data_IF_867625845148
#
_entry.id   IF_867625845148
#
_cell.length_a   1.000
_cell.length_b   1.000
_cell.length_c   1.000
_cell.angle_alpha   90.00
_cell.angle_beta   90.00
_cell.angle_gamma   90.00
#
_symmetry.space_group_name_H-M   'P 1'
#
loop_
_entity.id
_entity.type
_entity.pdbx_description
1 polymer ?
#
# COMPACT_ATOMS: atom_id res chain seq x y z
N UNK A 1 2.17 3.17 11.64
CA UNK A 1 3.67 2.71 12.28
C UNK A 1 3.36 2.81 10.30
N UNK A 2 5.22 3.15 10.07
CA UNK A 2 5.33 3.25 8.41
C UNK A 2 6.67 1.90 8.02
N UNK A 3 6.22 1.34 6.88
CA UNK A 3 7.71 0.88 6.28
C UNK A 3 8.79 1.55 6.28
N UNK A 4 10.18 1.61 6.43
CA UNK A 4 11.24 2.08 6.33
C UNK A 4 11.51 3.04 5.04
N UNK A 5 10.95 2.22 3.63
CA UNK A 5 11.15 2.83 2.62
C UNK A 5 9.78 4.03 2.30
N UNK A 6 8.83 3.97 3.06
CA UNK A 6 7.89 5.23 2.94
C UNK A 6 8.46 6.41 4.65
N UNK A 7 9.08 6.30 4.75
CA UNK A 7 9.77 7.49 5.85
C UNK A 7 9.23 8.92 5.07
N UNK A 8 9.93 9.07 3.94
CA UNK A 8 9.34 10.25 3.55
C UNK A 8 8.20 10.49 2.98
N UNK A 9 7.63 9.61 3.10
CA UNK A 9 6.18 10.17 2.88
C UNK A 9 5.14 10.17 4.33
N UNK A 10 5.55 9.66 5.17
CA UNK A 10 5.38 9.86 6.77
C UNK A 10 5.95 11.30 7.35
N UNK A 11 6.77 11.66 6.98
CA UNK A 11 7.48 13.03 7.09
C UNK A 11 6.77 14.10 6.58
N UNK A 12 6.57 14.11 5.09
CA UNK A 12 5.69 14.59 4.23
C UNK A 12 4.08 14.54 4.53
N UNK A 13 3.56 13.46 5.32
CA UNK A 13 2.33 13.63 5.35
C UNK A 13 2.21 14.49 7.33
N UNK A 14 3.31 14.02 7.58
CA UNK A 14 3.60 15.21 9.44
C UNK A 14 3.60 16.58 8.84
N UNK A 15 4.55 16.96 7.96
CA UNK A 15 4.50 18.52 7.66
C UNK A 15 3.42 18.84 7.36
N UNK A 16 2.23 18.41 6.54
CA UNK A 16 1.06 18.59 5.96
C UNK A 16 0.24 19.02 6.94
N UNK A 17 0.62 18.25 7.97
CA UNK A 17 -0.30 17.96 9.36
C UNK A 17 -0.02 19.04 10.28
N UNK A 18 1.00 20.15 9.74
CA UNK A 18 1.55 20.78 10.69
C UNK A 18 2.22 20.20 12.11
N UNK A 19 2.58 19.40 11.96
CA UNK A 19 3.61 18.61 12.76
C UNK A 19 5.31 18.40 12.47
N UNK A 20 5.57 18.48 11.03
CA UNK A 20 7.07 18.54 11.01
C UNK A 20 7.53 19.99 10.24
N UNK A 21 8.59 20.62 10.49
CA UNK A 21 8.77 21.55 9.93
C UNK A 21 9.47 21.66 8.70
N UNK A 22 9.16 22.15 7.53
CA UNK A 22 9.48 22.32 6.32
C UNK A 22 11.21 21.98 6.43
N UNK A 23 11.95 22.91 6.94
CA UNK A 23 13.68 22.94 7.39
C UNK A 23 13.57 21.60 7.52
N UNK A 24 13.29 20.76 8.72
CA UNK A 24 13.64 19.41 9.00
C UNK A 24 13.37 18.22 7.91
N UNK A 25 12.19 18.84 6.95
CA UNK A 25 12.10 18.03 6.22
C UNK A 25 12.59 17.99 4.71
N UNK A 26 13.82 18.98 4.24
CA UNK A 26 14.22 19.47 3.86
C UNK A 26 16.08 18.84 4.02
N UNK A 27 16.12 18.29 5.03
CA UNK A 27 17.28 17.91 6.36
C UNK A 27 17.11 16.43 5.85
N UNK A 28 16.12 16.13 5.58
CA UNK A 28 16.19 14.36 5.62
C UNK A 28 16.86 13.72 5.49
N UNK A 29 17.13 12.88 6.36
CA UNK A 29 18.93 11.93 6.65
C UNK A 29 19.84 12.94 6.77
N UNK A 30 19.93 14.03 6.64
CA UNK A 30 21.10 15.01 7.39
C UNK A 30 21.30 15.23 9.12
N UNK A 31 21.95 15.42 9.35
CA UNK A 31 22.30 15.73 10.56
C UNK A 31 21.43 17.08 11.37
N UNK A 32 20.66 16.71 12.28
CA UNK A 32 19.49 17.50 13.00
C UNK A 32 18.12 17.52 12.01
N UNK A 33 18.40 16.85 11.01
CA UNK A 33 17.04 17.02 10.21
C UNK A 33 15.97 15.38 10.34
N UNK A 34 15.07 15.33 9.69
CA UNK A 34 13.97 14.50 9.58
C UNK A 34 15.01 12.89 9.80
N UNK A 35 14.63 12.11 10.24
CA UNK A 35 15.38 10.39 10.68
C UNK A 35 14.83 9.58 9.04
N UNK A 36 15.61 8.98 8.81
CA UNK A 36 15.68 8.09 7.89
C UNK A 36 14.26 7.25 8.24
N UNK A 37 14.50 6.40 9.56
CA UNK A 37 13.37 5.56 9.90
C UNK A 37 12.75 6.34 11.44
N UNK A 38 11.23 6.99 11.01
CA UNK A 38 10.99 7.38 12.22
C UNK A 38 11.19 6.96 13.81
N UNK A 39 11.52 7.93 14.55
CA UNK A 39 12.32 8.21 15.96
C UNK A 39 11.26 8.54 17.13
N UNK A 40 10.54 8.16 17.36
CA UNK A 40 10.14 8.90 18.83
C UNK A 40 11.44 9.82 19.71
N UNK A 41 12.32 9.64 19.55
CA UNK A 41 13.29 10.20 20.75
C UNK A 41 14.11 11.03 20.02
N UNK A 42 14.28 10.64 18.50
CA UNK A 42 15.38 11.35 17.81
C UNK A 42 14.63 11.90 16.78
N UNK A 43 13.51 12.44 16.25
CA UNK A 43 12.35 13.38 15.33
C UNK A 43 12.68 14.62 16.36
N UNK A 44 12.21 15.71 15.69
CA UNK A 44 11.78 16.70 16.42
C UNK A 44 10.23 16.87 16.23
N UNK A 45 9.77 16.15 15.74
CA UNK A 45 8.38 15.84 15.10
C UNK A 45 7.47 14.57 15.60
N UNK A 46 6.26 15.01 15.89
CA UNK A 46 5.40 14.27 16.27
C UNK A 46 5.51 12.57 15.44
N UNK A 47 5.85 12.28 16.04
CA UNK A 47 5.70 10.19 15.66
C UNK A 47 5.52 9.51 17.12
N UNK A 48 4.53 8.76 16.30
CA UNK A 48 3.56 7.81 17.43
C UNK A 48 4.79 6.12 17.56
N UNK A 49 5.24 5.80 16.55
CA UNK A 49 5.98 4.61 16.83
C UNK A 49 7.46 4.80 16.22
N UNK A 50 8.49 4.35 16.72
CA UNK A 50 9.80 4.01 16.06
C UNK A 50 9.76 3.19 15.16
N UNK A 51 10.43 3.23 14.07
CA UNK A 51 10.28 2.11 13.02
C UNK A 51 11.59 2.00 12.39
N UNK A 52 12.08 0.96 11.67
CA UNK A 52 13.27 0.59 11.33
C UNK A 52 13.67 -0.72 11.01
N UNK A 53 12.62 -1.88 11.41
CA UNK A 53 13.24 -3.13 11.51
C UNK A 53 11.59 -3.38 10.76
N UNK A 54 11.74 -4.35 9.71
CA UNK A 54 10.94 -5.34 9.21
C UNK A 54 10.11 -6.00 9.76
N UNK A 55 8.93 -5.88 9.55
CA UNK A 55 7.79 -6.44 10.30
C UNK A 55 7.60 -6.17 11.56
N UNK A 56 8.37 -5.52 12.26
CA UNK A 56 8.29 -5.12 13.71
C UNK A 56 7.15 -3.76 14.00
N UNK A 57 7.10 -2.83 13.39
CA UNK A 57 6.34 -1.89 12.77
C UNK A 57 4.52 -2.40 12.87
N UNK A 58 4.51 -3.30 12.28
CA UNK A 58 3.17 -4.57 12.22
C UNK A 58 3.22 -4.93 13.42
N UNK A 59 3.64 -5.64 14.02
CA UNK A 59 3.06 -6.35 15.21
C UNK A 59 3.32 -5.16 16.26
N UNK A 60 3.97 -3.91 16.52
CA UNK A 60 3.81 -2.89 17.36
C UNK A 60 2.30 -2.36 16.94
N UNK A 61 1.56 -2.41 16.11
CA UNK A 61 0.29 -1.60 16.19
C UNK A 61 -0.90 -2.55 16.78
N UNK A 62 -0.42 -3.49 16.65
CA UNK A 62 -1.29 -4.31 17.14
C UNK A 62 -1.74 -5.00 18.31
N UNK A 63 0.18 -4.56 19.09
CA UNK A 63 -0.13 -4.58 20.67
C UNK A 63 -0.40 -3.60 21.12
N UNK A 64 -0.45 -2.22 20.29
CA UNK A 64 -0.96 -0.73 20.85
C UNK A 64 -2.17 -0.81 21.01
N UNK A 65 -2.73 -1.57 20.23
CA UNK A 65 -4.57 -1.50 20.10
C UNK A 65 -4.43 -2.52 20.90
N UNK A 66 -4.34 -3.30 21.05
CA UNK A 66 -4.45 -4.92 22.39
C UNK A 66 -4.24 -3.65 24.01
N UNK A 67 -3.11 -2.75 23.61
CA UNK A 67 -2.93 -2.06 25.30
C UNK A 67 -4.17 -0.91 25.19
N UNK A 68 -4.45 0.21 24.28
CA UNK A 68 -5.97 0.85 23.69
C UNK A 68 -6.53 0.36 24.70
N UNK A 69 -7.45 -1.41 24.11
CA UNK A 69 -8.72 -1.91 24.61
C UNK A 69 -8.37 -2.18 25.87
N UNK A 70 -7.00 -2.77 26.14
CA UNK A 70 -6.88 -3.11 28.08
C UNK A 70 -7.63 -1.65 28.51
N UNK A 71 -6.64 -0.26 28.36
CA UNK A 71 -7.18 0.53 29.21
C UNK A 71 -8.13 1.31 29.14
N UNK A 72 -9.09 0.69 28.20
CA UNK A 72 -10.40 1.22 27.95
C UNK A 72 -11.46 0.09 28.74
N UNK A 73 -11.08 -0.83 28.62
CA UNK A 73 -11.70 -1.94 29.50
C UNK A 73 -11.83 -1.75 30.75
N UNK A 74 -10.58 -1.09 31.22
CA UNK A 74 -10.39 -1.24 32.65
C UNK A 74 -11.01 0.27 33.48
N UNK A 75 -11.02 1.13 32.79
CA UNK A 75 -11.67 2.32 32.73
C UNK A 75 -10.05 3.45 33.15
N UNK A 76 -9.48 2.97 32.42
CA UNK A 76 -8.06 3.41 32.90
C UNK A 76 -7.64 4.99 31.70
N UNK A 77 -9.01 5.05 30.65
CA UNK A 77 -8.50 6.31 30.01
C UNK A 77 -9.50 6.85 30.37
N UNK A 78 -9.58 8.58 30.57
CA UNK A 78 -10.34 9.67 30.22
C UNK A 78 -11.48 9.32 29.46
N UNK A 79 -12.73 9.50 29.81
CA UNK A 79 -14.21 8.93 29.79
C UNK A 79 -14.81 9.45 28.41
N UNK A 80 -14.58 11.05 27.85
CA UNK A 80 -14.87 11.43 26.50
C UNK A 80 -13.54 11.08 25.94
N UNK A 81 -12.65 10.32 26.08
CA UNK A 81 -11.82 10.11 25.06
C UNK A 81 -11.94 9.20 24.23
N UNK A 82 -12.12 9.57 22.98
CA UNK A 82 -11.96 8.20 21.71
C UNK A 82 -11.10 7.65 21.21
N UNK A 83 -11.49 6.32 21.26
CA UNK A 83 -10.36 4.95 20.81
C UNK A 83 -9.80 6.07 19.07
N UNK A 84 -8.67 5.23 19.38
CA UNK A 84 -8.06 5.97 18.25
C UNK A 84 -7.57 4.67 17.10
N UNK A 85 -7.49 4.31 15.47
CA UNK A 85 -7.66 3.31 15.26
C UNK A 85 -5.68 3.38 14.94
N UNK A 86 -5.36 1.95 15.16
CA UNK A 86 -3.83 1.93 14.56
C UNK A 86 -3.71 1.24 13.26
N UNK A 87 -2.50 1.76 12.80
CA UNK A 87 -2.41 1.61 11.07
C UNK A 87 -0.55 1.17 11.13
N UNK A 88 -0.75 0.49 10.29
CA UNK A 88 0.63 0.03 9.94
C UNK A 88 0.53 0.12 8.18
N UNK A 89 1.29 0.89 7.82
CA UNK A 89 1.80 0.99 5.98
C UNK A 89 3.34 0.42 6.04
N UNK A 90 2.93 -0.99 5.49
CA UNK A 90 4.43 -2.22 5.27
C UNK A 90 3.96 -2.63 3.86
N UNK A 91 5.23 -3.35 3.26
CA UNK A 91 5.09 -3.72 2.17
C UNK A 91 4.61 -5.14 2.28
N UNK A 92 4.39 -5.73 0.79
CA UNK A 92 4.42 -7.24 0.61
C UNK A 92 5.25 -7.94 1.26
N UNK A 93 7.03 -7.69 1.03
CA UNK A 93 8.32 -8.19 1.30
C UNK A 93 8.34 -8.53 3.18
N UNK A 94 7.48 -7.48 3.85
CA UNK A 94 6.98 -7.39 5.65
C UNK A 94 6.40 -8.69 5.71
N UNK A 95 5.68 -9.74 4.89
CA UNK A 95 5.31 -10.22 4.93
C UNK A 95 6.13 -11.69 5.17
N UNK A 96 7.20 -11.53 4.90
CA UNK A 96 8.31 -12.77 4.55
C UNK A 96 8.57 -12.79 6.20
N UNK A 97 8.57 -11.91 7.12
CA UNK A 97 9.13 -11.97 8.33
C UNK A 97 7.94 -12.93 9.40
N UNK A 98 8.53 -13.77 9.81
CA UNK A 98 7.69 -14.68 10.76
C UNK A 98 6.29 -14.08 12.20
N UNK A 99 7.08 -12.60 12.41
CA UNK A 99 6.35 -11.66 13.55
C UNK A 99 4.84 -11.47 13.55
N UNK A 100 5.00 -11.28 11.55
CA UNK A 100 4.22 -10.53 11.31
C UNK A 100 2.79 -11.78 11.13
N UNK A 101 2.83 -13.08 11.08
CA UNK A 101 2.21 -13.91 11.24
C UNK A 101 1.68 -14.07 12.98
N UNK A 102 2.59 -14.00 13.55
CA UNK A 102 2.62 -14.32 15.49
C UNK A 102 1.06 -13.47 15.05
N UNK A 103 1.62 -12.16 14.96
CA UNK A 103 1.00 -10.72 15.43
C UNK A 103 -0.37 -10.89 14.55
N UNK A 104 -0.82 -11.54 13.20
CA UNK A 104 -2.16 -11.62 12.64
C UNK A 104 -2.77 -12.46 13.23
N UNK A 105 -2.36 -13.74 14.27
CA UNK A 105 -2.97 -14.82 14.79
C UNK A 105 -3.66 -14.19 15.96
N UNK A 106 -2.44 -13.13 16.64
CA UNK A 106 -2.95 -12.72 17.85
C UNK A 106 -3.97 -11.64 17.60
N UNK A 107 -4.01 -11.04 16.48
CA UNK A 107 -5.47 -9.97 16.14
C UNK A 107 -6.72 -10.59 16.30
N UNK A 108 -6.94 -12.29 15.68
CA UNK A 108 -7.75 -12.60 15.83
C UNK A 108 -8.15 -13.37 16.94
N UNK A 109 -7.17 -13.99 17.78
CA UNK A 109 -7.46 -14.44 19.16
C UNK A 109 -7.79 -13.54 19.94
N UNK A 110 -7.44 -12.12 19.86
CA UNK A 110 -8.02 -11.12 20.85
C UNK A 110 -9.54 -9.99 20.48
N UNK A 111 -9.58 -10.56 19.14
CA UNK A 111 -11.15 -10.08 18.32
C UNK A 111 -10.75 -8.82 18.17
N UNK A 112 -9.34 -8.02 17.59
CA UNK A 112 -9.05 -6.89 17.40
C UNK A 112 -9.66 -5.93 16.38
N UNK A 113 -10.03 -4.70 16.93
CA UNK A 113 -11.09 -4.05 15.90
C UNK A 113 -10.53 -2.98 15.31
N UNK A 114 -9.64 -2.23 16.13
CA UNK A 114 -9.66 -0.81 15.96
C UNK A 114 -8.16 -0.72 14.72
N UNK A 115 -7.89 -2.19 14.24
CA UNK A 115 -6.29 -1.90 13.36
C UNK A 115 -6.53 -1.99 11.51
N UNK A 116 -5.81 -1.62 11.27
CA UNK A 116 -5.77 -1.33 9.40
C UNK A 116 -4.41 -2.23 9.40
N UNK A 117 -3.90 -2.75 8.39
CA UNK A 117 -2.56 -2.71 8.19
C UNK A 117 -2.77 -2.65 6.67
N UNK A 118 -1.92 -1.41 6.38
CA UNK A 118 -2.05 -1.01 4.51
C UNK A 118 -0.75 -1.97 4.05
N UNK A 119 -1.34 -2.59 3.22
CA UNK A 119 -0.15 -3.66 2.45
C UNK A 119 0.05 -2.91 1.10
N UNK A 120 1.43 -2.20 1.24
CA UNK A 120 1.61 -1.84 -0.41
C UNK A 120 2.16 -2.89 -1.30
N UNK A 121 1.65 -3.33 -2.11
CA UNK A 121 1.59 -4.70 -3.12
C UNK A 121 2.57 -4.30 -4.42
N UNK A 122 3.54 -4.26 -4.38
CA UNK A 122 4.78 -3.89 -5.60
C UNK A 122 5.49 -5.23 -6.07
N UNK A 123 5.12 -6.30 -5.52
CA UNK A 123 5.63 -7.71 -5.91
C UNK A 123 7.15 -7.49 -5.92
N UNK A 124 8.07 -7.12 -4.83
CA UNK A 124 9.59 -7.13 -4.72
C UNK A 124 9.43 -7.52 -3.38
N UNK A 125 10.28 -8.58 -3.28
CA UNK A 125 10.82 -9.48 -2.39
C UNK A 125 12.47 -9.01 -2.11
N UNK A 126 13.06 -9.33 -0.93
CA UNK A 126 14.22 -9.15 -0.65
C UNK A 126 15.64 -9.88 -1.85
N UNK A 127 14.70 -11.07 -2.11
CA UNK A 127 15.40 -12.03 -2.71
C UNK A 127 15.09 -12.08 -4.41
N UNK A 128 14.10 -11.22 -4.65
CA UNK A 128 13.72 -11.16 -6.29
C UNK A 128 12.25 -10.56 -6.16
N UNK A 129 11.94 -10.23 -7.51
CA UNK A 129 10.47 -9.59 -8.27
C UNK A 129 9.80 -11.54 -8.38
N UNK A 130 8.70 -10.99 -7.66
CA UNK A 130 7.82 -12.63 -7.53
C UNK A 130 6.32 -11.88 -8.61
N UNK A 131 6.24 -12.63 -9.76
CA UNK A 131 5.32 -12.49 -11.07
C UNK A 131 4.48 -13.29 -11.09
N UNK A 132 4.11 -14.22 -9.46
CA UNK A 132 2.91 -15.16 -9.20
C UNK A 132 1.87 -14.23 -8.53
N UNK A 133 0.69 -14.73 -8.49
CA UNK A 133 -0.53 -13.52 -8.27
C UNK A 133 -0.64 -13.88 -6.47
N UNK A 134 0.60 -13.48 -6.02
CA UNK A 134 1.03 -13.32 -4.92
C UNK A 134 -0.26 -12.40 -3.61
N UNK A 135 -0.57 -11.46 -4.43
CA UNK A 135 -2.00 -10.74 -3.71
C UNK A 135 -2.86 -11.50 -3.47
N UNK A 136 -3.36 -12.83 -4.05
CA UNK A 136 -4.84 -13.81 -4.09
C UNK A 136 -4.09 -14.43 -2.85
N UNK A 137 -2.89 -15.01 -2.73
CA UNK A 137 -2.54 -15.79 -1.99
C UNK A 137 -2.44 -15.18 -0.70
N UNK A 138 -2.09 -13.96 -0.46
CA UNK A 138 -1.98 -13.04 0.63
C UNK A 138 -3.44 -12.64 1.09
N UNK A 139 -4.19 -11.98 0.00
CA UNK A 139 -5.97 -12.15 0.35
C UNK A 139 -6.37 -13.48 1.59
N UNK A 140 -6.56 -14.65 0.26
CA UNK A 140 -6.76 -15.92 0.76
C UNK A 140 -6.44 -16.02 2.20
N UNK A 141 -5.14 -15.75 2.63
CA UNK A 141 -4.56 -16.27 3.92
C UNK A 141 -5.05 -15.49 5.02
N UNK A 142 -5.22 -13.77 5.07
CA UNK A 142 -5.79 -12.85 6.02
C UNK A 142 -7.08 -13.47 5.93
N UNK A 143 -8.02 -13.70 4.81
CA UNK A 143 -9.31 -13.74 5.21
C UNK A 143 -9.37 -15.36 5.73
N UNK A 144 -8.77 -16.40 5.79
CA UNK A 144 -8.31 -17.68 6.10
C UNK A 144 -8.45 -17.59 7.94
N UNK A 145 -7.87 -16.65 8.42
CA UNK A 145 -7.74 -15.95 9.58
C UNK A 145 -8.57 -15.24 10.18
N UNK A 146 -9.83 -14.86 9.31
CA UNK A 146 -10.80 -14.11 10.17
C UNK A 146 -10.45 -12.89 9.57
N UNK A 147 -10.11 -12.05 9.25
CA UNK A 147 -9.75 -10.55 8.73
C UNK A 147 -10.20 -10.29 7.67
N UNK A 148 -10.91 -9.29 7.78
CA UNK A 148 -11.75 -8.60 6.36
C UNK A 148 -10.90 -7.77 5.47
N UNK A 149 -10.72 -8.34 4.34
CA UNK A 149 -9.76 -7.80 2.95
C UNK A 149 -10.13 -7.02 2.16
N UNK A 150 -9.62 -5.84 2.16
CA UNK A 150 -10.16 -4.61 0.89
C UNK A 150 -8.99 -4.36 -0.34
N UNK A 151 -9.43 -5.10 -1.33
CA UNK A 151 -8.15 -5.26 -2.55
C UNK A 151 -8.35 -3.70 -3.21
N UNK A 152 -7.39 -2.69 -3.05
CA UNK A 152 -7.40 -2.03 -4.44
C UNK A 152 -6.55 -2.15 -5.02
N UNK A 153 -6.61 -3.07 -6.19
CA UNK A 153 -5.42 -3.32 -6.66
C UNK A 153 -5.39 -2.50 -8.21
N UNK A 154 -6.42 -2.46 -8.90
CA UNK A 154 -6.94 -1.47 -9.81
C UNK A 154 -7.92 0.23 -9.50
N UNK A 155 -7.56 0.93 -10.41
CA UNK A 155 -7.90 1.87 -10.25
C UNK A 155 -9.65 2.11 -11.11
N UNK A 156 -10.62 3.03 -10.87
CA UNK A 156 -11.91 3.13 -11.73
C UNK A 156 -11.86 2.92 -13.22
N UNK A 157 -10.43 3.73 -13.51
CA UNK A 157 -10.59 3.99 -15.08
C UNK A 157 -10.05 2.08 -15.72
N UNK A 158 -9.14 1.61 -15.32
CA UNK A 158 -8.87 -0.07 -15.69
C UNK A 158 -9.87 -0.62 -15.26
N UNK A 159 -10.75 -0.62 -13.88
CA UNK A 159 -11.92 -1.25 -13.87
C UNK A 159 -13.48 -1.16 -15.01
N UNK A 160 -13.52 -0.37 -15.52
CA UNK A 160 -14.14 0.57 -16.40
C UNK A 160 -13.44 -0.01 -17.53
N UNK A 161 -12.31 -0.80 -18.01
CA UNK A 161 -11.96 -0.76 -19.21
C UNK A 161 -11.68 -2.29 -19.24
N UNK A 162 -12.08 -3.24 -18.25
CA UNK A 162 -11.94 -4.40 -17.83
C UNK A 162 -13.87 -5.03 -18.53
N UNK A 163 -14.12 -4.21 -18.25
CA UNK A 163 -15.43 -4.99 -18.60
C UNK A 163 -16.20 -4.61 -20.11
N UNK A 164 -14.86 -4.08 -20.84
CA UNK A 164 -15.16 -3.64 -22.21
C UNK A 164 -14.72 -5.13 -22.94
N UNK A 165 -15.20 -5.42 -24.33
CA UNK A 165 -14.54 -6.48 -24.59
C UNK A 165 -12.66 -7.12 -25.23
N UNK A 166 -12.44 -5.93 -24.64
CA UNK A 166 -10.57 -6.43 -24.74
C UNK A 166 -10.54 -6.63 -23.27
N UNK A 167 -11.16 -6.26 -22.29
CA UNK A 167 -10.91 -6.32 -20.97
C UNK A 167 -10.06 -7.25 -19.95
N UNK A 168 -10.82 -8.32 -20.63
CA UNK A 168 -10.26 -9.94 -19.93
C UNK A 168 -8.33 -9.82 -20.14
N UNK A 169 -8.33 -9.28 -21.62
CA UNK A 169 -6.99 -9.82 -21.94
C UNK A 169 -6.07 -8.76 -21.42
N UNK A 170 -6.64 -7.27 -21.23
CA UNK A 170 -5.81 -6.64 -20.65
C UNK A 170 -5.74 -6.79 -19.47
N UNK A 171 -6.64 -6.97 -18.50
CA UNK A 171 -6.38 -7.11 -16.91
C UNK A 171 -5.05 -8.49 -17.44
N UNK A 172 -5.24 -9.59 -18.32
CA UNK A 172 -4.50 -10.64 -17.96
C UNK A 172 -2.98 -9.85 -18.07
N UNK A 173 -3.24 -9.31 -18.99
CA UNK A 173 -1.63 -8.78 -19.31
C UNK A 173 -1.17 -7.85 -17.98
N UNK A 174 -1.91 -6.93 -17.23
CA UNK A 174 -1.17 -6.34 -16.58
C UNK A 174 -0.98 -7.28 -15.34
N UNK A 175 -2.15 -8.01 -15.23
CA UNK A 175 -1.78 -9.00 -13.92
C UNK A 175 -0.12 -9.70 -14.16
N UNK A 176 0.44 -10.04 -15.10
CA UNK A 176 1.75 -11.14 -15.85
C UNK A 176 2.51 -10.53 -15.83
N UNK A 177 2.36 -8.85 -16.53
CA UNK A 177 3.17 -8.08 -17.11
C UNK A 177 4.49 -7.95 -15.65
N UNK A 178 6.06 -8.18 -16.47
CA UNK A 178 6.78 -8.17 -15.49
C UNK A 178 7.15 -7.04 -14.72
N UNK A 179 7.56 -6.40 -13.39
CA UNK A 179 7.56 -5.55 -13.39
C UNK A 179 8.61 -4.48 -13.49
N UNK A 180 9.39 -4.54 -14.09
CA UNK A 180 10.83 -3.97 -14.83
C UNK A 180 10.08 -3.42 -15.98
N UNK A 181 9.51 -4.06 -16.55
CA UNK A 181 8.52 -4.03 -18.04
C UNK A 181 7.83 -2.40 -17.49
N UNK A 182 6.94 -2.91 -16.79
CA UNK A 182 5.85 -1.60 -16.28
C UNK A 182 5.96 -0.48 -15.80
N UNK A 183 7.20 -0.61 -14.80
CA UNK A 183 8.05 0.69 -14.25
C UNK A 183 8.64 1.23 -15.06
N UNK A 184 9.47 0.94 -16.33
CA UNK A 184 9.76 1.26 -17.49
C UNK A 184 8.85 2.20 -18.16
N UNK A 185 7.91 1.35 -18.39
CA UNK A 185 6.67 2.34 -19.23
C UNK A 185 5.95 3.37 -18.87
N UNK A 186 5.97 3.33 -17.42
CA UNK A 186 5.24 4.20 -15.98
C UNK A 186 6.37 5.36 -16.44
N UNK A 187 7.29 5.15 -16.00
CA UNK A 187 8.40 6.01 -15.68
C UNK A 187 8.55 7.09 -17.33
N UNK A 188 8.78 6.13 -18.56
CA UNK A 188 9.29 6.92 -19.92
C UNK A 188 7.73 7.69 -20.00
N UNK A 189 6.47 7.40 -19.96
CA UNK A 189 5.44 7.33 -20.61
C UNK A 189 5.13 7.21 -21.64
N UNK A 190 5.69 6.28 -22.72
CA UNK A 190 6.06 6.23 -24.07
C UNK A 190 5.90 4.54 -23.77
N UNK A 191 5.58 4.07 -25.37
CA UNK A 191 5.75 2.40 -25.68
C UNK A 191 4.67 1.61 -25.04
N UNK A 192 3.48 2.12 -24.53
CA UNK A 192 2.78 1.54 -23.95
C UNK A 192 1.85 0.92 -24.99
N UNK A 193 1.81 1.95 -26.28
CA UNK A 193 0.79 1.21 -27.36
C UNK A 193 1.13 -0.02 -27.91
N UNK A 194 2.76 0.16 -28.32
CA UNK A 194 3.39 -0.63 -29.23
C UNK A 194 3.85 -1.96 -28.06
N UNK A 195 3.66 -2.33 -26.96
CA UNK A 195 4.07 -3.44 -26.08
C UNK A 195 3.02 -3.66 -26.27
N UNK A 196 1.59 -3.49 -25.54
CA UNK A 196 0.39 -3.43 -25.78
C UNK A 196 -0.10 -4.39 -27.11
N UNK A 197 -0.12 -3.82 -28.09
CA UNK A 197 -0.16 -4.07 -29.39
C UNK A 197 0.55 -5.67 -30.37
N UNK A 198 1.93 -5.57 -29.64
CA UNK A 198 3.16 -6.82 -29.83
C UNK A 198 2.26 -7.72 -28.55
N UNK A 199 2.02 -7.72 -27.71
CA UNK A 199 1.52 -8.81 -26.79
C UNK A 199 0.39 -9.60 -26.64
N UNK A 200 -0.67 -8.69 -27.28
CA UNK A 200 -2.07 -8.94 -26.83
C UNK A 200 -2.57 -8.78 -29.02
N UNK A 201 -1.50 -8.97 -29.22
CA UNK A 201 -2.30 -9.43 -30.72
C UNK A 201 -3.07 -11.14 -31.11
N UNK A 202 -3.81 -10.43 -31.63
CA UNK A 202 -5.16 -11.61 -32.06
C UNK A 202 -6.40 -11.94 -31.05
N UNK A 203 -6.19 -10.88 -29.91
CA UNK A 203 -7.23 -11.01 -28.50
C UNK A 203 -8.09 -9.96 -29.49
N UNK A 204 -9.62 -10.65 -29.06
CA UNK A 204 -10.40 -9.93 -29.88
C UNK A 204 -10.74 -8.84 -29.08
N UNK A 205 -11.21 -7.75 -30.28
CA UNK A 205 -11.54 -6.18 -30.00
C UNK A 205 -9.91 -5.13 -29.34
N UNK A 206 -9.06 -5.84 -29.50
CA UNK A 206 -7.98 -5.29 -28.42
C UNK A 206 -7.54 -3.78 -29.63
N UNK A 207 -7.43 -4.44 -30.85
CA UNK A 207 -6.88 -3.43 -32.24
C UNK A 207 -8.26 -2.15 -31.49
N UNK A 208 -9.20 -1.91 -32.19
CA UNK A 208 -10.33 -1.32 -31.62
C UNK A 208 -10.36 -0.49 -30.19
N UNK A 209 -10.15 -1.21 -29.04
CA UNK A 209 -9.87 -0.82 -27.61
C UNK A 209 -8.66 0.29 -27.95
N UNK A 210 -7.43 -0.03 -28.66
CA UNK A 210 -6.07 0.65 -28.20
C UNK A 210 -6.75 2.05 -29.62
N UNK A 211 -7.14 1.64 -30.64
CA UNK A 211 -7.16 2.96 -31.54
C UNK A 211 -8.54 4.32 -30.74
N UNK A 212 -9.39 3.17 -29.88
CA UNK A 212 -9.78 4.55 -29.28
C UNK A 212 -9.18 5.46 -27.88
N UNK A 213 -7.62 5.24 -27.95
CA UNK A 213 -7.36 6.14 -26.99
C UNK A 213 -6.03 6.91 -27.26
N UNK A 214 -5.95 7.97 -27.18
CA UNK A 214 -4.61 8.74 -27.52
C UNK A 214 -3.63 8.17 -26.72
N UNK A 215 -1.99 8.47 -26.80
CA UNK A 215 -0.65 7.99 -25.91
C UNK A 215 -1.06 8.44 -24.60
N UNK A 216 -1.45 9.04 -24.45
CA UNK A 216 -1.40 10.15 -22.71
C UNK A 216 -2.44 9.64 -22.12
N UNK A 217 -3.66 9.45 -22.98
CA UNK A 217 -5.18 9.03 -22.20
C UNK A 217 -4.58 6.93 -22.07
N UNK A 218 -4.42 6.42 -22.74
CA UNK A 218 -3.80 5.22 -22.48
C UNK A 218 -2.73 4.93 -21.60
N UNK A 219 -1.70 5.87 -21.53
CA UNK A 219 -0.20 6.20 -20.55
C UNK A 219 -1.68 6.39 -18.76
N UNK A 220 -2.25 7.20 -19.02
CA UNK A 220 -3.06 7.80 -17.67
C UNK A 220 -4.39 6.96 -17.43
N UNK A 221 -4.64 5.62 -18.65
CA UNK A 221 -5.19 4.12 -18.06
C UNK A 221 -4.52 3.56 -17.17
N UNK A 222 -3.40 3.31 -17.85
CA UNK A 222 -1.99 1.83 -17.54
C UNK A 222 -1.86 2.34 -16.26
N UNK A 223 -1.56 3.45 -15.89
CA UNK A 223 -0.86 3.80 -14.41
C UNK A 223 -1.77 4.36 -13.70
N UNK A 224 -3.61 4.11 -13.55
CA UNK A 224 -4.62 4.24 -12.78
C UNK A 224 -4.29 2.75 -12.29
N UNK A 225 -3.78 2.38 -10.97
CA UNK A 225 -3.96 1.38 -10.07
C UNK A 225 -4.82 2.30 -8.92
N UNK A 226 -4.88 0.80 -8.15
CA UNK A 226 -5.92 1.56 -7.08
C UNK A 226 -5.26 2.42 -5.88
N UNK A 227 -3.73 2.12 -6.21
CA UNK A 227 -3.27 3.14 -4.91
C UNK A 227 -2.95 4.36 -5.43
N UNK A 228 -3.27 5.00 -6.78
CA UNK A 228 -3.05 6.30 -7.40
C UNK A 228 -4.37 6.82 -7.93
N UNK A 229 -5.40 5.96 -7.43
CA UNK A 229 -6.65 6.76 -7.72
C UNK A 229 -7.01 7.21 -6.63
N UNK A 230 -7.04 8.60 -6.34
CA UNK A 230 -7.26 9.52 -5.13
C UNK A 230 -9.06 8.61 -4.82
N UNK A 231 -9.44 9.03 -5.75
CA UNK A 231 -11.33 9.10 -5.68
C UNK A 231 -11.32 7.36 -4.79
N UNK A 232 -11.06 6.46 -5.92
CA UNK A 232 -10.94 5.53 -5.00
C UNK A 232 -11.09 5.06 -4.13
N UNK A 233 -9.48 5.97 -3.32
CA UNK A 233 -9.16 5.98 -2.03
C UNK A 233 -10.19 6.02 -0.79
N UNK A 234 -10.81 7.43 -1.80
CA UNK A 234 -11.62 8.07 -0.77
C UNK A 234 -12.91 7.10 -0.24
N UNK A 235 -13.20 6.78 -1.16
CA UNK A 235 -14.53 5.89 -1.16
C UNK A 235 -14.58 4.77 -0.39
N UNK A 236 -12.80 3.99 -0.31
CA UNK A 236 -13.49 2.79 0.34
C UNK A 236 -12.67 2.93 1.86
N UNK A 237 -12.24 4.21 2.48
CA UNK A 237 -11.31 4.74 3.56
C UNK A 237 -12.37 6.00 4.24
N UNK A 238 -13.47 6.46 4.00
CA UNK A 238 -13.84 7.46 4.41
C UNK A 238 -15.42 6.31 5.58
#
# INVERSE_FOLDING_TARGET
AVKPHASPVFHAIQYLLGHQSLENLKKFRAFGGAQAYPSRSKDQGFVDFSTGSVGLGVGTTLFASLVQDYLHAHNMLPADQKLGRMIALMGDAELDEGNVFEALLEGWKHDVQNLWWVIDYNRQSLDGVINDNLFQKITQFFETVGWRVVNLKYGKKLQAAFNGPAGGALKHWIDNCPNQLYSALTYKRDGWREHLRGDLRGSVGFSAFLDSYSDEDLHALMTNLGGHDLEYLVENFA
#
